data_IF_964037788004
#
_entry.id   IF_964037788004
#
_cell.length_a   1.000
_cell.length_b   1.000
_cell.length_c   1.000
_cell.angle_alpha   90.00
_cell.angle_beta   90.00
_cell.angle_gamma   90.00
#
_symmetry.space_group_name_H-M   'P 1'
#
loop_
_entity.id
_entity.type
_entity.pdbx_description
1 polymer ?
#
# COMPACT_ATOMS: atom_id res chain seq x y z
N UNK A 1 -8.58 -2.15 -43.39
CA UNK A 1 -7.70 -2.12 -43.53
C UNK A 1 -6.87 -1.82 -42.18
N UNK A 2 -7.15 -0.97 -41.71
CA UNK A 2 -6.60 -0.41 -40.65
C UNK A 2 -7.42 -0.95 -39.77
N UNK A 3 -8.32 -1.90 -39.78
CA UNK A 3 -8.64 -2.23 -38.37
C UNK A 3 -8.37 -3.91 -38.06
N UNK A 4 -7.63 -4.51 -39.41
CA UNK A 4 -7.38 -6.08 -39.31
C UNK A 4 -6.19 -4.95 -38.33
N UNK A 5 -5.40 -4.50 -38.34
CA UNK A 5 -4.07 -4.11 -37.54
C UNK A 5 -4.34 -3.79 -36.30
N UNK A 6 -5.33 -2.98 -35.93
CA UNK A 6 -6.16 -3.09 -34.47
C UNK A 6 -6.14 -3.87 -33.90
N UNK A 7 -7.16 -5.07 -34.68
CA UNK A 7 -7.46 -6.02 -34.28
C UNK A 7 -6.53 -7.33 -33.88
N UNK A 8 -5.07 -7.16 -34.75
CA UNK A 8 -3.93 -8.07 -34.34
C UNK A 8 -3.05 -7.62 -32.75
N UNK A 9 -3.34 -6.20 -32.54
CA UNK A 9 -2.47 -5.56 -31.75
C UNK A 9 -3.34 -5.76 -30.68
N UNK A 10 -4.33 -5.87 -30.64
CA UNK A 10 -5.89 -5.83 -29.35
C UNK A 10 -5.25 -6.55 -28.04
N UNK A 11 -4.44 -8.07 -28.24
CA UNK A 11 -4.54 -8.66 -27.44
C UNK A 11 -2.95 -8.59 -26.65
N UNK A 12 -1.82 -8.32 -26.99
CA UNK A 12 -1.10 -7.46 -26.62
C UNK A 12 -1.45 -6.11 -26.14
N UNK A 13 -1.54 -5.47 -26.89
CA UNK A 13 -2.54 -3.62 -25.91
C UNK A 13 -2.48 -4.50 -25.05
N UNK A 14 -4.21 -5.22 -24.78
CA UNK A 14 -4.79 -5.86 -23.48
C UNK A 14 -3.83 -6.18 -22.57
N UNK A 15 -2.86 -7.35 -22.96
CA UNK A 15 -1.75 -7.45 -21.72
C UNK A 15 -0.68 -6.19 -21.33
N UNK A 16 -0.54 -5.26 -21.96
CA UNK A 16 -0.16 -3.77 -21.49
C UNK A 16 -1.43 -3.11 -20.89
N UNK A 17 -2.17 -3.24 -21.33
CA UNK A 17 -3.68 -2.16 -20.53
C UNK A 17 -4.21 -2.92 -19.43
N UNK A 18 -3.77 -4.24 -19.22
CA UNK A 18 -4.55 -4.99 -18.18
C UNK A 18 -3.81 -5.03 -16.83
N UNK A 19 -3.30 -4.23 -16.26
CA UNK A 19 -2.84 -3.69 -15.01
C UNK A 19 -4.77 -2.78 -14.39
N UNK A 20 -5.49 -3.86 -13.65
CA UNK A 20 -6.50 -3.58 -13.27
C UNK A 20 -6.43 -2.13 -13.32
N UNK A 21 -7.34 -1.75 -13.33
CA UNK A 21 -8.02 -0.30 -12.82
C UNK A 21 -8.04 -0.45 -11.63
N UNK A 22 -7.74 0.77 -10.73
CA UNK A 22 -7.99 0.64 -9.50
C UNK A 22 -8.97 0.75 -9.34
N UNK A 23 -10.02 -0.23 -8.69
CA UNK A 23 -11.42 -0.44 -8.10
C UNK A 23 -11.51 -0.23 -6.39
N UNK A 24 -10.72 0.34 -6.27
CA UNK A 24 -10.91 0.47 -4.45
C UNK A 24 -11.50 1.64 -4.16
N UNK A 25 -11.43 1.56 -2.73
CA UNK A 25 -12.39 2.73 -1.83
C UNK A 25 -12.40 4.25 -2.50
N UNK A 26 -12.99 5.12 -2.90
CA UNK A 26 -12.99 6.52 -3.03
C UNK A 26 -12.70 7.08 -1.98
N UNK A 27 -11.39 7.03 -2.09
CA UNK A 27 -10.53 7.89 -1.10
C UNK A 27 -9.48 9.17 -1.79
N UNK A 28 -9.46 10.27 -1.35
CA UNK A 28 -8.69 11.42 -1.91
C UNK A 28 -7.30 11.07 -1.15
N UNK A 29 -6.36 10.26 -1.75
CA UNK A 29 -5.21 9.62 -1.59
C UNK A 29 -4.11 11.19 -1.47
N UNK A 30 -4.81 12.00 -2.35
CA UNK A 30 -3.41 13.24 -3.09
C UNK A 30 -4.12 14.43 -2.21
N UNK A 31 -5.06 14.20 -1.11
CA UNK A 31 -5.23 15.97 0.11
C UNK A 31 -5.03 15.25 1.40
N UNK A 32 -3.99 15.85 1.87
CA UNK A 32 -3.61 16.27 3.19
C UNK A 32 -3.42 14.63 3.54
N UNK A 33 -2.48 13.87 3.12
CA UNK A 33 -2.54 12.96 3.83
C UNK A 33 -1.69 12.40 5.18
N UNK A 34 -1.89 11.07 5.83
CA UNK A 34 -1.77 11.07 7.25
C UNK A 34 -0.31 11.12 7.00
N UNK A 35 0.30 10.50 6.07
CA UNK A 35 1.78 10.10 6.14
C UNK A 35 2.54 9.61 4.67
N UNK A 36 3.29 10.42 3.98
CA UNK A 36 4.01 10.01 2.95
C UNK A 36 5.33 9.55 3.28
N UNK A 37 5.50 8.86 2.48
CA UNK A 37 7.16 8.58 2.18
C UNK A 37 7.61 7.28 0.96
N UNK A 38 9.00 7.22 0.70
CA UNK A 38 9.70 6.13 0.15
C UNK A 38 9.94 4.96 1.09
N UNK A 39 9.55 3.97 0.62
CA UNK A 39 9.85 2.40 1.16
C UNK A 39 9.97 1.57 0.04
N UNK A 40 11.02 0.28 0.20
CA UNK A 40 11.12 -0.74 -0.33
C UNK A 40 10.46 -1.50 -0.11
N UNK A 41 9.06 -2.09 -0.81
CA UNK A 41 8.13 -3.11 -0.63
C UNK A 41 8.88 -4.85 -0.96
N UNK A 42 9.00 -5.76 -0.63
CA UNK A 42 8.78 -7.15 -1.30
C UNK A 42 7.98 -7.41 -1.70
N UNK A 43 8.11 -7.89 -3.48
CA UNK A 43 7.04 -8.85 -3.80
C UNK A 43 6.50 -9.54 -3.97
N UNK A 44 5.13 -10.01 -3.58
CA UNK A 44 4.50 -11.60 -3.41
C UNK A 44 4.83 -12.60 -3.96
N UNK A 45 5.40 -12.37 -5.52
CA UNK A 45 5.12 -13.63 -6.21
C UNK A 45 6.89 -13.82 -6.21
N UNK A 46 7.36 -12.51 -6.72
CA UNK A 46 8.95 -12.84 -6.73
C UNK A 46 9.31 -11.36 -5.39
N UNK A 47 10.08 -12.35 -4.98
CA UNK A 47 10.80 -11.90 -3.92
C UNK A 47 11.99 -11.09 -3.66
N UNK A 48 11.52 -9.94 -4.64
CA UNK A 48 12.44 -8.67 -4.82
C UNK A 48 11.75 -7.28 -4.30
N UNK A 49 12.96 -6.79 -4.00
CA UNK A 49 12.52 -5.23 -3.40
C UNK A 49 12.51 -4.37 -4.48
N UNK A 50 11.34 -3.44 -4.35
CA UNK A 50 11.22 -2.40 -5.17
C UNK A 50 10.59 -1.22 -4.48
N UNK A 51 11.66 -0.25 -4.80
CA UNK A 51 11.49 1.27 -4.17
C UNK A 51 9.93 1.68 -4.11
N UNK A 52 8.85 2.31 -3.90
CA UNK A 52 7.52 2.82 -3.68
C UNK A 52 6.89 3.93 -3.20
N UNK A 53 6.37 5.04 -3.41
CA UNK A 53 5.70 5.82 -2.79
C UNK A 53 4.37 5.48 -1.89
N UNK A 54 4.52 5.71 -0.52
CA UNK A 54 3.04 5.20 0.12
C UNK A 54 2.45 6.30 0.66
N UNK A 55 1.33 5.95 0.47
CA UNK A 55 0.57 7.41 1.08
C UNK A 55 -0.61 6.46 2.04
N UNK A 56 -0.46 7.04 3.74
CA UNK A 56 -1.51 6.64 4.31
C UNK A 56 -2.83 7.38 4.52
N UNK A 57 -3.78 7.70 4.15
CA UNK A 57 -4.87 8.37 4.37
C UNK A 57 -6.27 7.50 4.44
N UNK A 58 -7.04 7.82 5.30
CA UNK A 58 -8.13 7.58 5.77
C UNK A 58 -8.25 5.84 5.98
N UNK A 59 -7.64 5.24 6.48
CA UNK A 59 -7.84 3.83 7.27
C UNK A 59 -7.01 2.61 5.61
N UNK A 60 -6.11 3.60 4.51
CA UNK A 60 -5.80 2.92 3.88
C UNK A 60 -4.60 3.36 3.60
N UNK A 61 -3.47 2.16 3.07
CA UNK A 61 -2.20 2.37 2.53
C UNK A 61 -1.96 2.05 1.11
N UNK A 62 -2.22 3.16 0.63
CA UNK A 62 -1.29 2.73 -1.27
C UNK A 62 -0.22 3.16 -1.27
N UNK A 63 -0.18 2.39 -2.36
CA UNK A 63 1.48 2.83 -3.14
C UNK A 63 1.49 3.15 -4.42
N UNK A 64 2.30 3.85 -4.97
CA UNK A 64 2.47 4.20 -6.06
C UNK A 64 3.99 4.28 -6.92
N UNK A 65 4.12 4.17 -8.41
CA UNK A 65 5.20 4.02 -8.27
C UNK A 65 6.34 5.05 -8.55
N UNK A 66 5.87 6.66 -8.36
CA UNK A 66 6.69 7.96 -8.06
C UNK A 66 5.50 8.79 -7.25
N UNK A 67 6.24 9.94 -6.84
CA UNK A 67 5.97 10.70 -5.63
C UNK A 67 4.94 12.33 -6.21
N UNK A 68 4.74 12.06 -7.58
CA UNK A 68 3.66 12.72 -8.37
C UNK A 68 2.28 12.58 -8.34
N UNK A 69 1.75 12.24 -6.99
CA UNK A 69 0.09 11.67 -6.95
C UNK A 69 -0.70 12.54 -6.66
N UNK A 70 -1.66 12.82 -7.85
CA UNK A 70 -3.13 13.54 -8.18
C UNK A 70 -3.79 12.40 -8.29
N UNK A 71 -5.54 13.29 -8.07
CA UNK A 71 -6.61 12.58 -8.45
C UNK A 71 -6.35 10.99 -9.64
N UNK A 72 -6.03 11.59 -10.95
CA UNK A 72 -5.68 10.74 -11.77
C UNK A 72 -4.81 9.66 -11.68
N UNK A 73 -3.91 9.53 -10.44
CA UNK A 73 -2.73 8.32 -10.27
C UNK A 73 -3.29 7.35 -9.62
N UNK A 74 -2.96 6.19 -10.64
CA UNK A 74 -3.51 5.08 -10.15
C UNK A 74 -2.73 4.19 -9.12
N UNK A 75 -3.01 3.93 -8.01
CA UNK A 75 -2.23 3.29 -7.35
C UNK A 75 -2.28 1.77 -7.07
N UNK A 76 -0.68 1.38 -7.20
CA UNK A 76 -0.22 0.02 -7.33
C UNK A 76 -0.72 -1.07 -6.51
N UNK A 77 -1.01 -0.60 -5.20
CA UNK A 77 -2.11 -1.55 -4.72
C UNK A 77 -2.39 -0.86 -3.22
N UNK A 78 -3.21 -1.65 -2.33
CA UNK A 78 -3.79 -1.03 -1.47
C UNK A 78 -3.78 -1.91 -0.41
N UNK A 79 -3.63 -1.50 0.66
CA UNK A 79 -3.67 -2.12 2.10
C UNK A 79 -4.85 -1.64 3.48
N UNK A 80 -5.77 -2.27 3.39
CA UNK A 80 -7.28 -1.57 4.64
C UNK A 80 -6.73 -1.71 5.84
N UNK A 81 -6.45 -1.00 6.59
CA UNK A 81 -6.11 -0.97 7.88
C UNK A 81 -6.71 -1.45 8.95
N UNK A 82 -8.41 -1.84 8.53
CA UNK A 82 -8.83 -2.59 8.99
C UNK A 82 -8.46 -4.42 8.78
N UNK A 83 -7.88 -4.88 8.17
CA UNK A 83 -7.26 -6.13 8.17
C UNK A 83 -5.76 -6.30 8.76
N UNK A 84 -5.02 -5.24 9.04
CA UNK A 84 -4.21 -4.98 9.85
C UNK A 84 -4.16 -5.74 10.81
N UNK A 85 -3.35 -6.69 11.58
CA UNK A 85 -3.48 -7.06 12.62
C UNK A 85 -1.88 -6.47 13.71
N UNK A 86 -0.62 -6.30 13.48
CA UNK A 86 0.06 -5.75 13.79
C UNK A 86 0.90 -4.66 13.14
N UNK A 87 1.78 -3.97 13.51
CA UNK A 87 2.97 -2.98 13.01
C UNK A 87 4.07 -3.36 13.77
N UNK A 88 5.52 -3.68 13.44
CA UNK A 88 6.59 -3.79 14.22
C UNK A 88 7.39 -4.05 13.48
N UNK A 89 9.27 -3.24 14.18
CA UNK A 89 10.01 -4.15 13.48
C UNK A 89 10.26 -5.19 12.92
N UNK A 90 11.33 -5.55 11.89
CA UNK A 90 11.40 -6.67 11.72
C UNK A 90 13.26 -7.12 11.08
N UNK A 91 14.21 -6.05 11.75
CA UNK A 91 15.27 -6.10 11.53
C UNK A 91 16.09 -7.34 11.48
N UNK A 92 15.73 -7.93 12.57
CA UNK A 92 15.85 -9.39 13.09
C UNK A 92 15.47 -10.34 12.06
N UNK A 93 14.14 -10.53 12.06
CA UNK A 93 13.57 -11.42 11.53
C UNK A 93 14.32 -11.52 9.82
N UNK A 94 14.64 -10.14 9.16
CA UNK A 94 15.05 -10.26 7.89
C UNK A 94 16.47 -10.09 7.59
N UNK A 95 17.29 -9.71 8.93
CA UNK A 95 18.70 -9.62 8.83
C UNK A 95 18.93 -8.04 8.14
N UNK A 96 17.66 -7.32 8.34
CA UNK A 96 18.55 -5.93 6.89
C UNK A 96 17.83 -4.56 8.19
N UNK A 97 18.71 -3.95 8.28
CA UNK A 97 18.27 -2.31 8.92
C UNK A 97 17.44 -1.67 8.27
N UNK A 98 16.92 -1.06 9.03
CA UNK A 98 15.65 -0.40 8.76
C UNK A 98 14.02 -0.81 8.23
N UNK A 99 14.10 -2.04 8.92
CA UNK A 99 12.94 -3.20 8.11
C UNK A 99 11.73 -3.09 9.30
N UNK A 100 10.64 -3.03 8.81
CA UNK A 100 9.74 -3.60 9.20
C UNK A 100 8.37 -4.05 8.78
N UNK A 101 7.51 -4.53 9.65
CA UNK A 101 6.31 -5.71 8.56
C UNK A 101 4.58 -5.30 9.22
N UNK A 102 3.97 -5.82 8.55
CA UNK A 102 2.65 -5.50 8.57
C UNK A 102 2.17 -6.93 8.67
N UNK A 103 1.25 -7.12 9.86
CA UNK A 103 0.81 -8.62 9.77
C UNK A 103 -1.00 -8.21 9.44
N UNK A 104 -1.39 -9.28 8.50
CA UNK A 104 -2.64 -8.56 8.24
C UNK A 104 -3.86 -9.92 8.48
N UNK A 105 -5.12 -10.51 7.86
CA UNK A 105 -5.57 -11.56 8.31
C UNK A 105 -5.06 -12.53 7.24
N UNK A 106 -4.47 -12.14 6.32
CA UNK A 106 -4.17 -12.65 5.31
C UNK A 106 -2.63 -13.41 5.29
N UNK A 107 -1.36 -12.44 5.50
CA UNK A 107 -0.49 -12.39 5.16
C UNK A 107 0.30 -11.37 6.30
N UNK A 108 1.60 -12.02 5.60
CA UNK A 108 2.95 -10.43 6.51
C UNK A 108 3.62 -9.89 5.39
N UNK A 109 3.42 -8.79 5.18
CA UNK A 109 4.22 -8.12 4.30
C UNK A 109 5.27 -7.34 5.09
N UNK A 110 6.40 -7.20 3.95
CA UNK A 110 7.92 -6.75 4.61
C UNK A 110 8.43 -5.07 3.70
N UNK A 111 8.51 -4.53 4.16
CA UNK A 111 8.70 -2.88 4.11
C UNK A 111 10.53 -2.58 4.45
N UNK A 112 11.28 -1.89 4.02
CA UNK A 112 12.43 -1.28 4.32
C UNK A 112 12.17 -0.21 3.99
N UNK A 113 12.74 1.07 5.07
CA UNK A 113 12.88 2.85 5.20
C UNK A 113 13.71 2.98 5.27
N UNK A 114 14.31 4.08 4.22
CA UNK A 114 15.54 5.08 4.28
C UNK A 114 16.17 5.20 4.96
N UNK A 115 15.63 5.23 6.77
CA UNK A 115 16.35 6.08 7.69
C UNK A 115 15.51 5.07 8.51
N UNK A 116 16.06 4.38 10.02
CA UNK A 116 15.62 4.33 11.56
C UNK A 116 14.34 5.47 11.88
N UNK A 117 14.56 6.27 11.58
CA UNK A 117 13.61 8.08 11.97
C UNK A 117 12.06 7.46 11.20
N UNK A 118 12.83 7.38 10.15
CA UNK A 118 11.86 7.22 8.76
C UNK A 118 10.40 5.71 9.33
N UNK A 119 11.38 4.51 9.42
CA UNK A 119 10.85 3.44 10.01
C UNK A 119 9.64 3.58 11.29
N UNK A 120 10.38 4.03 12.27
CA UNK A 120 9.37 4.74 13.85
C UNK A 120 8.53 5.45 13.39
N UNK A 121 8.65 6.49 12.55
CA UNK A 121 7.70 7.14 11.94
C UNK A 121 6.55 6.46 11.42
N UNK A 122 6.59 5.80 10.49
CA UNK A 122 5.73 4.90 9.72
C UNK A 122 5.13 3.94 10.70
N UNK A 123 6.34 2.89 11.69
CA UNK A 123 5.25 2.29 12.48
C UNK A 123 4.41 2.60 13.43
N UNK A 124 4.44 3.93 13.91
CA UNK A 124 3.77 5.09 15.03
C UNK A 124 2.39 5.40 13.95
N UNK A 125 2.57 5.81 12.67
CA UNK A 125 1.38 6.12 12.17
C UNK A 125 0.46 5.45 11.76
N UNK A 126 0.82 4.16 11.47
CA UNK A 126 -0.01 2.78 11.19
C UNK A 126 -0.52 2.65 12.38
N UNK A 127 0.18 2.34 13.49
CA UNK A 127 -0.16 1.89 14.85
C UNK A 127 -1.51 2.54 15.27
N UNK A 128 -1.29 3.84 14.90
CA UNK A 128 -2.37 4.67 15.47
C UNK A 128 -3.41 4.52 14.93
N UNK A 129 -3.21 4.35 13.09
CA UNK A 129 -4.79 4.07 12.35
C UNK A 129 -5.02 2.95 12.80
N UNK A 130 -4.36 1.60 12.91
CA UNK A 130 -4.83 0.62 13.61
C UNK A 130 -6.00 0.51 14.72
N UNK A 131 -5.08 1.41 16.18
CA UNK A 131 -5.76 1.96 16.98
C UNK A 131 -7.36 2.15 16.78
N UNK A 132 -7.56 3.61 15.90
CA UNK A 132 -8.79 4.15 15.57
C UNK A 132 -9.92 3.30 14.59
N UNK A 133 -9.18 2.83 13.79
CA UNK A 133 -10.08 1.54 12.97
C UNK A 133 -10.57 0.55 14.31
N UNK A 134 -9.44 -0.15 15.07
CA UNK A 134 -10.61 -1.08 16.31
C UNK A 134 -11.29 -0.34 17.19
N UNK A 135 -11.17 0.84 17.44
CA UNK A 135 -12.10 2.09 18.07
C UNK A 135 -13.80 2.08 17.62
N UNK A 136 -13.23 2.12 16.25
CA UNK A 136 -14.81 2.49 15.99
C UNK A 136 -15.32 1.48 15.29
N UNK A 137 -14.69 0.32 15.68
CA UNK A 137 -15.44 -1.18 15.04
C UNK A 137 -16.63 -1.35 17.09
N UNK A 138 -15.21 -1.49 17.92
CA UNK A 138 -16.14 -1.45 18.91
C UNK A 138 -17.25 -0.26 19.34
N UNK A 139 -17.04 0.78 18.67
CA UNK A 139 -18.15 1.24 18.89
C UNK A 139 -19.63 1.00 17.98
N UNK A 140 -19.45 0.33 17.10
CA UNK A 140 -20.53 -0.57 15.85
C UNK A 140 -21.16 -1.50 16.81
N UNK A 141 -20.18 -2.07 17.62
CA UNK A 141 -20.47 -3.58 18.37
C UNK A 141 -21.35 -2.99 19.06
N UNK A 142 -21.49 -1.94 20.18
CA UNK A 142 -22.10 -1.38 21.41
C UNK A 142 -23.25 -0.96 20.73
N UNK A 143 -23.62 -0.73 19.32
CA UNK A 143 -24.80 0.16 19.34
C UNK A 143 -26.21 -1.11 18.88
N UNK A 144 -25.83 -2.19 19.38
CA UNK A 144 -26.63 -3.61 19.16
C UNK A 144 -26.69 -3.78 20.76
#
# INVERSE_FOLDING_TARGET
>A
MANNVMEALSPLMSMFQSKPVYNGPLVEFWKDPERVGWLQKQGEHIKTWRRRWFVLKAGHIFWFKGNDVTPQSQPRGVIEVKTCLSVKGAEDALNKPCAFEISTNFDTMYFIADSDKEKEDWINSIGRAIVRHSSSLCEETHNY
#
